data_IF_003715490711
#
_entry.id   IF_003715490711
#
_cell.length_a   1.000
_cell.length_b   1.000
_cell.length_c   1.000
_cell.angle_alpha   90.00
_cell.angle_beta   90.00
_cell.angle_gamma   90.00
#
_symmetry.space_group_name_H-M   'P 1'
#
loop_
_entity.id
_entity.type
_entity.pdbx_description
1 polymer ?
#
# COMPACT_ATOMS: atom_id res chain seq x y z
N UNK A 1 -23.20 -3.05 21.23
CA UNK A 1 -23.32 -4.63 20.50
C UNK A 1 -24.13 -4.15 18.91
N UNK A 2 -23.20 -3.22 18.24
CA UNK A 2 -23.70 -2.88 16.86
C UNK A 2 -22.54 -3.66 15.62
N UNK A 3 -23.23 -4.35 14.83
CA UNK A 3 -22.11 -4.24 13.54
C UNK A 3 -22.81 -5.95 12.97
N UNK A 4 -24.04 -5.74 12.75
CA UNK A 4 -24.13 -7.28 11.05
C UNK A 4 -23.72 -6.29 10.14
N UNK A 5 -23.17 -6.29 8.92
CA UNK A 5 -23.20 -5.68 7.65
C UNK A 5 -24.16 -4.95 7.25
N UNK A 6 -25.31 -5.51 7.48
CA UNK A 6 -26.81 -4.25 6.64
C UNK A 6 -26.82 -3.72 7.88
N UNK A 7 -26.44 -3.22 9.10
CA UNK A 7 -26.61 -1.96 9.91
C UNK A 7 -25.22 -0.87 9.59
N UNK A 8 -24.15 -1.08 9.27
CA UNK A 8 -23.20 -0.72 8.92
C UNK A 8 -23.69 -0.16 6.96
N UNK A 9 -24.09 -0.74 6.30
CA UNK A 9 -24.30 -0.23 4.88
C UNK A 9 -25.52 0.78 5.18
N UNK A 10 -27.01 0.24 5.95
CA UNK A 10 -27.75 1.82 6.34
C UNK A 10 -27.44 2.82 6.85
N UNK A 11 -26.20 2.74 8.06
CA UNK A 11 -25.86 4.02 8.59
C UNK A 11 -25.22 4.38 7.58
N UNK A 12 -24.38 3.90 6.57
CA UNK A 12 -23.54 4.48 5.87
C UNK A 12 -24.18 5.59 4.30
N UNK A 13 -25.37 4.30 3.90
CA UNK A 13 -26.50 5.23 3.12
C UNK A 13 -27.01 6.17 3.26
N UNK A 14 -27.44 6.46 4.88
CA UNK A 14 -27.77 7.67 5.39
C UNK A 14 -27.43 9.02 5.37
N UNK A 15 -25.73 8.53 5.35
CA UNK A 15 -24.46 9.46 5.70
C UNK A 15 -24.00 10.10 4.29
N UNK A 16 -24.34 9.05 3.49
CA UNK A 16 -23.72 9.18 2.14
C UNK A 16 -24.71 10.59 1.49
N UNK A 17 -26.49 9.81 2.04
CA UNK A 17 -27.47 10.94 1.12
C UNK A 17 -27.15 12.12 1.50
N UNK A 18 -27.00 12.24 3.03
CA UNK A 18 -27.32 13.56 3.50
C UNK A 18 -26.07 14.70 3.16
N UNK A 19 -24.54 13.51 2.91
CA UNK A 19 -23.41 15.03 2.59
C UNK A 19 -23.19 15.07 1.03
N UNK A 20 -24.23 14.11 0.11
CA UNK A 20 -23.98 14.30 -1.04
C UNK A 20 -24.23 16.00 -1.45
N UNK A 21 -25.47 16.62 -0.61
CA UNK A 21 -25.44 17.90 -0.90
C UNK A 21 -24.34 18.95 -0.60
N UNK A 22 -23.64 18.85 0.20
CA UNK A 22 -22.01 19.33 0.54
C UNK A 22 -20.92 18.87 -0.23
N UNK A 23 -20.42 17.67 -0.84
CA UNK A 23 -19.66 17.06 -1.28
C UNK A 23 -20.16 17.89 -2.60
N UNK A 24 -19.07 17.96 -3.40
CA UNK A 24 -19.03 18.21 -4.88
C UNK A 24 -17.87 16.86 -5.43
N UNK A 25 -18.59 15.52 -4.69
CA UNK A 25 -17.59 14.65 -5.19
C UNK A 25 -17.63 14.44 -6.85
N UNK A 26 -15.95 14.71 -7.39
CA UNK A 26 -15.93 14.08 -9.06
C UNK A 26 -16.35 12.85 -8.79
N UNK A 27 -16.74 11.96 -9.15
CA UNK A 27 -16.85 10.44 -9.00
C UNK A 27 -15.37 9.49 -8.55
N UNK A 28 -15.18 8.97 -7.53
CA UNK A 28 -13.98 8.62 -7.23
C UNK A 28 -13.61 7.71 -8.05
N UNK A 29 -12.41 8.57 -8.55
CA UNK A 29 -11.52 8.23 -9.54
C UNK A 29 -11.48 6.60 -9.64
N UNK A 30 -12.50 6.22 -10.55
CA UNK A 30 -12.02 4.56 -10.88
C UNK A 30 -11.23 4.63 -10.74
N UNK A 31 -10.65 3.63 -9.01
CA UNK A 31 -9.38 3.32 -9.15
C UNK A 31 -8.88 2.47 -10.40
N UNK A 32 -8.73 2.93 -11.80
CA UNK A 32 -8.13 2.18 -12.34
C UNK A 32 -6.77 1.55 -11.39
N UNK A 33 -7.29 0.20 -11.26
CA UNK A 33 -6.52 -1.04 -10.72
C UNK A 33 -5.61 -1.33 -11.83
N UNK A 34 -4.13 -0.47 -11.78
CA UNK A 34 -3.88 -0.94 -13.22
C UNK A 34 -3.59 -1.79 -13.57
N UNK A 35 -3.48 -1.90 -15.13
CA UNK A 35 -3.71 -3.10 -15.61
C UNK A 35 -3.06 -4.20 -15.60
N UNK A 36 -3.55 -5.84 -15.70
CA UNK A 36 -2.57 -7.18 -14.75
C UNK A 36 -1.36 -6.87 -15.09
N UNK A 37 -0.52 -6.54 -14.48
CA UNK A 37 1.27 -6.45 -14.59
C UNK A 37 1.74 -5.08 -14.97
N UNK A 38 0.83 -4.26 -15.06
CA UNK A 38 1.15 -2.49 -15.07
C UNK A 38 0.93 -2.25 -13.43
N UNK A 39 2.51 -1.51 -13.07
CA UNK A 39 2.69 -0.88 -12.02
C UNK A 39 2.73 1.03 -12.34
N UNK A 40 1.76 2.06 -11.55
CA UNK A 40 1.55 3.08 -12.43
C UNK A 40 2.04 4.18 -10.67
N UNK A 41 2.71 4.62 -11.31
CA UNK A 41 3.34 5.62 -9.79
C UNK A 41 2.91 7.06 -10.37
N UNK A 42 2.54 7.92 -9.22
CA UNK A 42 1.88 9.62 -9.71
C UNK A 42 2.25 10.13 -8.70
N UNK A 43 2.93 11.38 -9.01
CA UNK A 43 2.90 12.05 -7.84
C UNK A 43 1.88 13.07 -6.94
N UNK A 44 1.74 12.90 -5.70
CA UNK A 44 0.55 13.61 -4.78
C UNK A 44 0.32 15.28 -4.89
N UNK A 45 1.31 15.60 -5.78
CA UNK A 45 1.22 17.09 -5.76
C UNK A 45 2.60 17.86 -6.11
N UNK A 46 2.49 18.98 -6.98
CA UNK A 46 3.45 19.59 -7.35
C UNK A 46 4.65 20.22 -6.49
N UNK A 47 4.32 20.29 -5.14
CA UNK A 47 5.25 21.06 -4.15
C UNK A 47 5.70 20.11 -2.81
N UNK A 48 5.68 18.40 -3.49
CA UNK A 48 5.99 17.21 -2.51
C UNK A 48 6.51 16.28 -3.05
N UNK A 49 7.59 15.78 -2.83
CA UNK A 49 8.10 14.34 -3.44
C UNK A 49 7.50 12.88 -2.98
N UNK A 50 6.27 13.18 -2.43
CA UNK A 50 4.99 12.02 -2.26
C UNK A 50 4.76 11.27 -3.35
N UNK A 51 5.04 10.16 -3.72
CA UNK A 51 4.65 9.40 -4.90
C UNK A 51 3.32 8.29 -3.90
N UNK A 52 1.86 8.05 -5.19
CA UNK A 52 1.45 7.12 -4.93
C UNK A 52 1.79 6.07 -6.33
N UNK A 53 1.47 4.75 -5.79
CA UNK A 53 2.63 3.71 -5.84
C UNK A 53 1.11 3.14 -5.88
N UNK A 54 0.01 2.36 -7.22
CA UNK A 54 -0.59 1.29 -7.59
C UNK A 54 0.04 -0.31 -8.14
N UNK A 55 -0.25 -1.08 -7.70
CA UNK A 55 -0.27 -1.99 -8.06
C UNK A 55 -1.08 -3.34 -7.84
N UNK A 56 -1.85 -3.82 -8.83
CA UNK A 56 -3.12 -4.20 -8.90
C UNK A 56 -4.05 -3.43 -7.93
N UNK A 57 -4.74 -4.24 -6.39
CA UNK A 57 -5.14 -4.23 -5.11
C UNK A 57 -4.29 -3.36 -4.80
N UNK A 58 -3.18 -2.91 -4.84
CA UNK A 58 -2.14 -2.38 -3.66
C UNK A 58 -1.82 -1.21 -3.89
N UNK A 59 -2.33 -0.39 -2.79
CA UNK A 59 -1.69 1.07 -2.67
C UNK A 59 -0.59 1.68 -1.61
N UNK A 60 0.49 1.94 -1.96
CA UNK A 60 1.51 2.43 -1.53
C UNK A 60 2.05 3.85 -1.70
N UNK A 61 2.58 4.30 -0.39
CA UNK A 61 2.92 5.29 -1.02
C UNK A 61 4.73 5.23 -0.32
N UNK A 62 5.51 5.95 -1.57
CA UNK A 62 6.70 6.41 -1.32
C UNK A 62 7.11 7.83 -1.23
N UNK A 63 8.01 8.02 -0.27
CA UNK A 63 8.22 9.84 0.20
C UNK A 63 9.30 9.53 0.94
N UNK A 64 10.47 10.71 0.66
CA UNK A 64 11.45 11.29 1.41
C UNK A 64 11.24 11.98 3.05
N UNK A 65 12.11 11.81 3.72
CA UNK A 65 11.72 12.18 4.90
C UNK A 65 11.92 13.57 5.09
N UNK A 66 11.82 14.65 5.99
CA UNK A 66 11.68 16.05 5.78
C UNK A 66 12.98 15.98 6.05
N UNK A 67 13.67 17.44 5.66
CA UNK A 67 12.98 18.31 5.01
C UNK A 67 12.83 18.06 3.43
N UNK A 68 13.50 17.37 2.97
CA UNK A 68 13.10 16.69 1.50
C UNK A 68 11.60 16.55 1.18
N UNK A 69 11.24 15.47 1.98
CA UNK A 69 9.80 15.31 1.44
C UNK A 69 8.71 15.22 2.69
N UNK A 70 7.81 14.38 3.11
CA UNK A 70 6.71 15.07 4.24
C UNK A 70 6.80 13.81 4.67
N UNK A 71 7.38 12.66 4.61
CA UNK A 71 7.83 11.28 5.50
C UNK A 71 6.31 10.43 5.54
N UNK A 72 5.59 10.85 4.44
CA UNK A 72 4.41 9.96 4.38
C UNK A 72 4.49 8.38 4.31
N UNK A 73 5.48 7.37 3.81
CA UNK A 73 5.78 6.83 3.58
C UNK A 73 7.63 6.35 3.78
N UNK A 74 7.93 4.78 3.29
CA UNK A 74 9.22 4.70 3.30
C UNK A 74 9.81 5.27 1.94
N UNK A 75 11.00 5.42 1.49
CA UNK A 75 12.20 6.11 0.97
C UNK A 75 11.88 4.99 -0.55
N UNK A 76 12.01 5.93 -1.73
CA UNK A 76 12.62 4.13 -2.92
C UNK A 76 13.43 3.40 -2.59
N UNK A 77 14.35 3.58 -2.05
CA UNK A 77 15.54 3.33 -1.77
C UNK A 77 15.33 1.85 -0.30
N UNK A 78 14.41 2.41 0.43
CA UNK A 78 13.72 1.54 1.35
C UNK A 78 12.62 0.83 1.03
N UNK A 79 12.09 0.93 -0.14
CA UNK A 79 11.11 0.21 -1.03
C UNK A 79 12.45 -1.06 -1.59
N UNK A 80 13.28 -0.58 -2.16
CA UNK A 80 14.21 -1.51 -3.12
C UNK A 80 14.97 -2.61 -2.16
N UNK A 81 15.48 -2.37 -0.62
CA UNK A 81 16.02 -2.99 0.06
C UNK A 81 14.62 -3.67 0.55
N UNK A 82 13.52 -3.19 0.66
CA UNK A 82 12.20 -4.37 1.08
C UNK A 82 12.36 -5.30 0.17
N UNK A 83 12.38 -4.88 -0.97
CA UNK A 83 12.20 -6.07 -1.66
C UNK A 83 13.05 -7.19 -1.86
N UNK A 84 14.11 -6.72 -1.87
CA UNK A 84 15.51 -7.65 -2.05
C UNK A 84 15.35 -8.70 -0.50
N UNK A 85 15.01 -8.06 0.61
CA UNK A 85 14.75 -8.80 1.98
C UNK A 85 13.91 -9.67 1.72
N UNK A 86 12.79 -9.49 1.06
CA UNK A 86 11.24 -10.03 0.91
C UNK A 86 11.52 -11.72 0.08
N UNK A 87 11.87 -11.40 -1.29
CA UNK A 87 12.66 -11.99 -2.46
C UNK A 87 13.62 -13.09 -1.27
N UNK A 88 14.31 -12.70 -1.13
CA UNK A 88 15.32 -13.25 -0.27
C UNK A 88 14.86 -14.44 0.97
N UNK A 89 13.60 -13.91 1.90
CA UNK A 89 13.02 -14.51 2.81
C UNK A 89 11.98 -15.45 2.31
N UNK A 90 11.59 -15.37 1.34
CA UNK A 90 10.37 -16.25 0.37
C UNK A 90 11.55 -17.34 -0.55
N UNK A 91 12.74 -17.15 -0.50
CA UNK A 91 13.08 -18.19 -1.39
C UNK A 91 14.03 -19.48 -0.20
N UNK A 92 14.12 -18.57 0.91
CA UNK A 92 14.49 -19.45 2.21
C UNK A 92 13.49 -20.07 2.53
N UNK A 93 12.18 -19.71 3.00
CA UNK A 93 11.33 -20.39 2.81
C UNK A 93 10.81 -21.47 2.03
N UNK A 94 10.69 -20.83 0.76
CA UNK A 94 10.50 -21.61 -0.27
C UNK A 94 11.34 -23.57 -0.59
N UNK A 95 12.43 -23.01 -0.24
CA UNK A 95 13.31 -24.51 0.04
C UNK A 95 13.34 -25.21 1.24
N UNK A 96 13.43 -24.52 2.56
CA UNK A 96 12.76 -25.47 3.78
C UNK A 96 11.83 -26.37 3.95
N UNK A 97 10.55 -25.86 3.09
CA UNK A 97 9.50 -26.76 2.72
C UNK A 97 9.91 -27.92 1.77
N UNK A 98 10.84 -27.66 0.58
CA UNK A 98 10.70 -28.44 -0.39
C UNK A 98 12.14 -29.32 0.52
N UNK A 99 12.61 -29.28 1.35
CA UNK A 99 13.62 -29.83 2.34
C UNK A 99 13.11 -30.62 3.37
N UNK A 100 11.55 -30.16 3.69
CA UNK A 100 11.14 -30.50 4.63
C UNK A 100 11.49 -30.05 5.87
N UNK A 101 12.70 -29.38 6.21
CA UNK A 101 13.19 -28.59 7.35
C UNK A 101 12.32 -27.77 8.12
N UNK A 102 12.24 -27.80 9.43
CA UNK A 102 11.11 -27.38 10.63
C UNK A 102 11.61 -25.80 11.34
N UNK A 103 11.52 -25.12 9.69
CA UNK A 103 11.94 -24.11 9.42
C UNK A 103 10.50 -22.36 10.46
N UNK A 104 10.97 -22.37 11.00
CA UNK A 104 9.82 -21.63 12.44
C UNK A 104 10.08 -20.04 11.75
N UNK A 105 10.87 -19.20 11.87
CA UNK A 105 10.66 -17.89 11.53
C UNK A 105 11.75 -17.48 10.74
N UNK A 106 12.04 -16.56 9.63
CA UNK A 106 12.86 -15.71 8.91
C UNK A 106 13.48 -14.69 9.03
N UNK A 107 13.89 -13.52 9.67
CA UNK A 107 14.80 -11.92 9.44
C UNK A 107 15.79 -11.63 8.26
N UNK A 108 15.36 -10.89 7.28
CA UNK A 108 16.52 -10.74 6.69
C UNK A 108 16.40 -9.07 7.46
N UNK A 109 17.83 -8.45 7.71
CA UNK A 109 18.15 -7.18 7.79
C UNK A 109 19.04 -6.56 6.92
N UNK A 110 19.02 -5.65 6.16
CA UNK A 110 19.18 -4.98 5.03
C UNK A 110 19.74 -3.36 5.29
N UNK A 111 21.44 -3.21 5.81
CA UNK A 111 22.26 -1.42 5.69
C UNK A 111 21.89 -0.91 4.44
N UNK A 112 21.24 0.07 4.54
CA UNK A 112 21.78 1.10 3.29
C UNK A 112 22.47 2.09 4.01
N UNK A 113 23.55 2.24 4.44
CA UNK A 113 24.24 2.94 4.86
C UNK A 113 25.16 3.93 3.23
#
# INVERSE_FOLDING_TARGET
>A
MVSICADADYAASVIAAWAARYINAAPAPEVETAAEGVLRVVEAGPDTLTQHIVVGRHHLTADEPTPIGADLGPTPYQFLAGALGACTAMTLRLYARRKKLALTGVSVELSTT
#
